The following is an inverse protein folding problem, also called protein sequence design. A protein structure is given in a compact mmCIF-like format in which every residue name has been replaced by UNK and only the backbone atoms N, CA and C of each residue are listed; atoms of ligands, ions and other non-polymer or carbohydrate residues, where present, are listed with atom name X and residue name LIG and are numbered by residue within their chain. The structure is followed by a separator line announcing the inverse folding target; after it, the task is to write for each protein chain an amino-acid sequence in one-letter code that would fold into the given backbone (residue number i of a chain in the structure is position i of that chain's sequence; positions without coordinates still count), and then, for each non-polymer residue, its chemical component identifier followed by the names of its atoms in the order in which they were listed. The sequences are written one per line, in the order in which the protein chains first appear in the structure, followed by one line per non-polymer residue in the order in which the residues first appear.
data_IF_166548776385
#
_entry.id   IF_166548776385
#
_cell.length_a   1.000
_cell.length_b   1.000
_cell.length_c   1.000
_cell.angle_alpha   90.00
_cell.angle_beta   90.00
_cell.angle_gamma   90.00
#
_symmetry.space_group_name_H-M   'P 1'
#
loop_
_entity.id
_entity.type
_entity.pdbx_description
1 polymer ?
#
# COMPACT_ATOMS: atom_id res chain seq x y z
N UNK A 1 -4.39 21.09 -5.48
CA UNK A 1 -4.07 19.79 -6.02
C UNK A 1 -5.01 19.66 -7.24
N UNK A 2 -3.88 19.21 -8.15
CA UNK A 2 -4.66 19.10 -9.49
C UNK A 2 -4.07 17.59 -9.58
N UNK A 3 -4.72 16.50 -8.96
CA UNK A 3 -4.20 15.22 -9.15
C UNK A 3 -4.90 15.06 -10.47
N UNK A 4 -4.94 13.94 -11.12
CA UNK A 4 -5.83 12.86 -11.84
C UNK A 4 -6.52 11.74 -11.06
N UNK A 5 -7.34 11.87 -11.08
CA UNK A 5 -8.43 11.55 -10.05
C UNK A 5 -8.17 10.03 -10.51
N UNK A 6 -8.04 9.33 -9.32
CA UNK A 6 -7.62 7.85 -10.00
C UNK A 6 -8.98 6.74 -8.48
N UNK A 7 -10.01 7.11 -8.01
CA UNK A 7 -11.04 6.77 -7.35
C UNK A 7 -11.09 6.97 -6.33
N UNK A 8 -10.40 7.71 -5.64
CA UNK A 8 -10.58 8.54 -4.21
C UNK A 8 -11.65 9.46 -4.12
N UNK A 9 -12.75 8.88 -3.63
CA UNK A 9 -13.40 10.28 -3.34
C UNK A 9 -13.67 11.31 -1.87
N UNK A 10 -13.67 12.66 -2.07
CA UNK A 10 -13.66 13.14 -0.76
C UNK A 10 -15.11 13.63 -0.23
N UNK A 11 -14.79 12.65 0.89
CA UNK A 11 -16.08 12.70 2.03
C UNK A 11 -15.94 13.79 3.21
N UNK A 12 -15.83 14.98 2.89
CA UNK A 12 -15.83 15.93 4.33
C UNK A 12 -14.16 15.68 4.19
N UNK A 13 -13.76 15.26 5.91
CA UNK A 13 -12.35 15.23 6.16
C UNK A 13 -11.82 13.97 5.56
N UNK A 14 -12.35 12.99 5.26
CA UNK A 14 -12.06 12.01 4.66
C UNK A 14 -11.70 11.60 3.37
N UNK A 15 -11.08 10.37 2.76
CA UNK A 15 -11.20 10.11 1.75
C UNK A 15 -11.38 8.49 1.43
N UNK A 16 -12.53 7.81 0.20
CA UNK A 16 -12.62 7.01 0.29
C UNK A 16 -12.67 6.15 -1.25
N UNK A 17 -12.48 5.03 -0.94
CA UNK A 17 -12.19 4.50 -2.31
C UNK A 17 -13.03 3.01 -2.27
N UNK A 18 -14.12 2.93 -2.68
CA UNK A 18 -15.38 1.99 -2.17
C UNK A 18 -15.33 1.44 -0.65
N UNK A 19 -15.14 0.50 0.10
CA UNK A 19 -15.14 0.58 1.42
C UNK A 19 -13.90 1.23 2.47
N UNK A 20 -12.62 1.37 1.31
CA UNK A 20 -11.40 1.72 2.11
C UNK A 20 -11.66 3.49 2.41
N UNK A 21 -11.27 3.64 3.93
CA UNK A 21 -11.04 4.88 4.22
C UNK A 21 -9.64 5.25 4.55
N UNK A 22 -9.43 6.38 4.12
CA UNK A 22 -8.01 7.16 4.43
C UNK A 22 -8.15 8.59 4.95
N UNK A 23 -7.35 9.18 4.87
CA UNK A 23 -6.94 10.58 5.11
C UNK A 23 -6.14 11.32 4.71
N UNK A 24 -5.24 12.54 4.36
CA UNK A 24 -3.76 13.15 4.84
C UNK A 24 -3.91 13.17 6.31
N UNK A 25 -2.27 12.67 6.32
CA UNK A 25 -1.78 12.86 7.94
C UNK A 25 -1.24 14.20 7.97
N UNK A 26 -0.54 14.69 6.58
CA UNK A 26 0.13 15.75 6.72
C UNK A 26 0.47 16.39 4.92
N UNK A 27 1.09 17.01 4.92
CA UNK A 27 1.65 17.27 3.50
C UNK A 27 1.82 16.62 2.45
N UNK A 28 2.49 15.19 3.01
CA UNK A 28 2.90 14.27 1.69
C UNK A 28 2.81 13.21 2.44
N UNK A 29 1.98 12.44 3.03
CA UNK A 29 1.57 11.42 3.78
C UNK A 29 0.05 10.90 3.11
N UNK A 30 -0.56 9.91 2.60
CA UNK A 30 -1.72 9.57 2.74
C UNK A 30 -1.56 8.11 3.57
N UNK A 31 -2.77 8.68 4.53
CA UNK A 31 -3.14 7.48 5.79
C UNK A 31 -4.04 6.51 5.60
N UNK A 32 -3.82 5.25 5.08
CA UNK A 32 -5.18 4.71 4.88
C UNK A 32 -5.66 3.75 6.68
N UNK A 33 -6.87 3.84 6.82
CA UNK A 33 -7.20 4.11 8.57
C UNK A 33 -7.60 2.05 8.25
N UNK A 34 -8.40 2.24 7.05
CA UNK A 34 -9.34 0.76 7.32
C UNK A 34 -9.98 0.53 5.77
N UNK A 35 -9.46 -0.54 5.34
CA UNK A 35 -9.73 -1.15 4.62
C UNK A 35 -11.43 -1.76 4.43
N UNK A 36 -11.71 -1.90 5.37
CA UNK A 36 -13.37 -2.36 5.51
C UNK A 36 -13.06 -3.64 5.77
N UNK A 37 -14.72 -4.60 6.58
CA UNK A 37 -14.51 -5.92 6.49
C UNK A 37 -14.58 -7.02 5.31
N UNK A 38 -15.13 -6.46 4.91
CA UNK A 38 -15.40 -7.35 3.58
C UNK A 38 -14.12 -7.06 2.21
N UNK A 39 -13.19 -6.35 2.15
CA UNK A 39 -12.48 -6.15 1.68
C UNK A 39 -11.41 -7.02 1.23
N UNK A 40 -11.02 -7.53 0.18
CA UNK A 40 -10.27 -8.68 -0.97
C UNK A 40 -9.32 -8.23 -0.69
N UNK A 41 -8.26 -8.76 -0.82
CA UNK A 41 -6.29 -8.47 -1.09
C UNK A 41 -6.70 -7.79 -1.91
N UNK A 42 -6.96 -7.87 -3.27
CA UNK A 42 -7.01 -7.40 -4.75
C UNK A 42 -7.71 -6.03 -4.53
N UNK A 43 -8.21 -6.11 -3.88
CA UNK A 43 -9.28 -4.37 -3.72
C UNK A 43 -8.50 -3.50 -2.97
N UNK A 44 -8.04 -4.20 -1.33
CA UNK A 44 -7.09 -3.31 -0.85
C UNK A 44 -5.90 -2.96 -1.51
N UNK A 45 -5.04 -3.43 -2.21
CA UNK A 45 -3.79 -2.98 -3.35
C UNK A 45 -4.19 -2.68 -4.43
N UNK A 46 -5.95 -2.45 -5.07
CA UNK A 46 -6.40 -1.55 -5.49
C UNK A 46 -6.40 -0.02 -5.10
N UNK A 47 -6.93 0.18 -3.83
CA UNK A 47 -6.85 0.99 -2.95
C UNK A 47 -5.80 1.95 -2.76
N UNK A 48 -4.79 0.94 -2.47
CA UNK A 48 -3.14 1.73 -2.17
C UNK A 48 -2.62 1.74 -3.30
N UNK A 49 -2.64 1.08 -4.45
CA UNK A 49 -2.39 1.62 -5.85
C UNK A 49 -2.65 2.85 -6.10
N UNK A 50 -3.99 2.93 -6.44
CA UNK A 50 -4.76 4.28 -6.49
C UNK A 50 -4.45 5.68 -6.02
N UNK A 51 -3.96 5.20 -4.47
CA UNK A 51 -3.90 6.66 -3.14
C UNK A 51 -2.26 6.62 -3.99
N UNK A 52 -1.46 5.89 -4.37
CA UNK A 52 -0.02 6.24 -4.97
C UNK A 52 -0.13 7.31 -5.99
N UNK A 53 -0.92 6.89 -6.43
CA UNK A 53 -1.50 7.85 -8.26
C UNK A 53 -1.64 9.06 -7.84
N UNK A 54 -2.88 9.18 -7.01
CA UNK A 54 -4.15 10.19 -6.75
C UNK A 54 -3.32 11.35 -5.78
N UNK A 55 -2.72 10.48 -5.16
CA UNK A 55 -1.71 12.15 -3.72
C UNK A 55 -0.17 12.14 -4.19
N UNK A 56 0.30 11.36 -5.37
CA UNK A 56 1.92 11.17 -5.51
C UNK A 56 2.48 11.37 -4.02
N UNK A 57 1.89 10.81 -2.84
CA UNK A 57 2.26 11.35 -1.53
C UNK A 57 2.97 9.75 -1.27
N UNK A 58 3.65 9.34 -0.17
CA UNK A 58 3.72 8.50 0.59
C UNK A 58 2.63 7.91 1.23
N UNK A 59 2.01 6.49 1.03
CA UNK A 59 1.04 6.26 1.57
C UNK A 59 1.67 5.38 2.54
N UNK A 60 0.38 5.26 3.85
CA UNK A 60 0.40 4.99 5.46
C UNK A 60 -0.38 4.14 5.65
N UNK A 61 -0.39 3.02 6.05
CA UNK A 61 -1.40 1.69 6.68
C UNK A 61 -1.24 2.10 7.96
N UNK A 62 -2.26 1.76 8.63
CA UNK A 62 -2.38 1.83 10.07
C UNK A 62 -2.82 0.42 10.70
N UNK A 63 -2.12 -0.38 11.18
CA UNK A 63 -2.02 -1.87 12.09
C UNK A 63 -2.93 -1.89 12.47
N UNK A 64 -4.26 -2.15 11.92
CA UNK A 64 -5.40 -2.69 12.46
C UNK A 64 -5.25 -3.85 12.68
N UNK A 65 -6.06 -5.31 13.03
CA UNK A 65 -6.38 -6.95 12.53
C UNK A 65 -7.14 -6.60 11.45
N UNK A 66 -7.67 -5.78 10.98
CA UNK A 66 -8.20 -5.85 9.35
C UNK A 66 -7.30 -6.19 8.39
N UNK A 67 -6.50 -4.54 8.70
CA UNK A 67 -5.34 -4.11 7.76
C UNK A 67 -4.32 -5.18 7.68
N UNK A 68 -4.06 -5.67 8.64
CA UNK A 68 -3.03 -6.78 9.08
C UNK A 68 -3.20 -7.90 8.34
N UNK A 69 -4.02 -8.56 8.30
CA UNK A 69 -4.39 -9.79 7.51
C UNK A 69 -4.16 -9.26 6.06
N UNK A 70 -4.83 -8.21 5.59
CA UNK A 70 -4.61 -7.91 3.96
C UNK A 70 -2.91 -7.86 3.80
N UNK A 71 -2.72 -6.91 4.83
CA UNK A 71 -0.88 -7.04 4.50
C UNK A 71 -0.57 -7.54 4.20
N UNK A 72 -0.25 -8.65 5.01
CA UNK A 72 0.15 -10.23 5.01
C UNK A 72 0.02 -10.80 4.20
N UNK A 73 -1.10 -10.88 3.40
CA UNK A 73 -1.45 -11.24 2.50
C UNK A 73 -0.62 -11.07 1.15
N UNK A 74 -0.78 -9.41 1.02
CA UNK A 74 -0.43 -8.57 -0.35
C UNK A 74 1.21 -9.11 -0.35
N UNK A 75 1.68 -8.90 0.74
CA UNK A 75 3.39 -9.13 1.21
C UNK A 75 3.73 -10.84 0.75
N UNK A 76 2.95 -11.41 1.09
CA UNK A 76 3.34 -12.88 0.83
C UNK A 76 3.12 -13.37 -0.65
N UNK A 77 2.56 -12.70 -1.27
CA UNK A 77 1.99 -12.92 -3.02
C UNK A 77 2.95 -12.13 -3.49
N UNK A 78 3.80 -11.41 -3.14
CA UNK A 78 5.26 -10.54 -2.95
C UNK A 78 4.30 -9.02 -4.55
N UNK A 79 3.01 -8.57 -3.96
CA UNK A 79 2.37 -7.51 -4.40
C UNK A 79 2.62 -6.28 -3.83
N UNK A 80 2.89 -6.32 -2.83
CA UNK A 80 3.51 -4.99 -1.54
C UNK A 80 4.04 -4.99 -0.87
N UNK A 81 5.49 -4.28 -0.92
CA UNK A 81 6.41 -3.89 -0.06
C UNK A 81 6.10 -2.88 1.09
N UNK A 82 5.99 -3.18 2.47
CA UNK A 82 6.26 -2.15 3.28
C UNK A 82 6.97 -2.12 4.20
N UNK A 83 7.33 -1.35 5.25
CA UNK A 83 8.14 -1.35 5.99
C UNK A 83 7.58 -0.82 7.65
N UNK A 84 7.80 -1.47 8.47
CA UNK A 84 7.22 -1.27 9.80
C UNK A 84 7.49 0.02 10.38
N UNK A 85 6.69 1.30 10.59
CA UNK A 85 6.93 2.53 11.42
C UNK A 85 5.70 2.99 12.32
N UNK A 86 7.05 3.08 13.70
CA UNK A 86 6.44 3.16 14.85
C UNK A 86 5.83 4.81 14.52
N UNK A 87 4.68 5.36 14.94
CA UNK A 87 4.52 7.12 15.25
C UNK A 87 4.10 7.31 16.75
N UNK A 88 4.47 7.33 17.10
CA UNK A 88 4.07 7.66 18.97
C UNK A 88 3.53 6.25 19.28
N UNK A 89 2.49 6.44 19.57
CA UNK A 89 1.71 4.95 20.24
C UNK A 89 1.20 3.99 18.67
N UNK A 90 1.00 4.65 17.78
CA UNK A 90 0.82 3.92 17.13
C UNK A 90 1.65 3.03 15.95
N UNK A 91 0.89 1.82 15.57
CA UNK A 91 1.79 1.28 14.68
C UNK A 91 1.31 1.52 13.08
N UNK A 92 2.03 1.17 12.24
CA UNK A 92 2.05 1.72 10.90
C UNK A 92 2.55 0.97 9.74
N UNK A 93 2.46 1.38 8.83
CA UNK A 93 3.15 0.48 7.28
C UNK A 93 3.20 1.70 6.74
N UNK A 94 4.60 1.70 5.98
CA UNK A 94 5.26 2.52 4.89
C UNK A 94 5.08 1.68 4.02
N UNK A 95 3.98 2.25 2.73
CA UNK A 95 4.23 1.47 1.38
C UNK A 95 5.36 1.59 0.65
N UNK A 96 6.67 0.98 0.49
CA UNK A 96 7.45 1.00 -0.55
C UNK A 96 7.65 1.19 -1.80
N UNK A 97 5.72 0.43 -2.24
CA UNK A 97 6.38 -0.29 -3.35
C UNK A 97 4.86 -1.09 -3.49
N UNK A 98 4.15 -0.99 -4.92
CA UNK A 98 2.92 -1.86 -4.77
C UNK A 98 3.04 -2.48 -6.42
N UNK A 99 2.40 -3.63 -6.80
CA UNK A 99 2.69 -4.23 -8.13
C UNK A 99 1.09 -4.98 -8.20
N UNK A 100 0.66 -4.92 -9.71
CA UNK A 100 -0.08 -5.47 -10.17
C UNK A 100 -0.43 -6.95 -10.20
N UNK A 101 1.54 -7.65 -10.52
CA UNK A 101 1.90 -8.77 -10.80
C UNK A 101 2.89 -9.22 -10.17
N UNK A 102 3.30 -10.41 -9.46
CA UNK A 102 3.89 -10.53 -9.15
C UNK A 102 5.70 -10.61 -9.46
N UNK A 103 6.30 -9.75 -8.46
CA UNK A 103 7.73 -9.78 -9.20
C UNK A 103 8.12 -11.14 -9.42
N UNK A 104 9.15 -12.00 -10.66
CA UNK A 104 9.54 -12.48 -10.93
C UNK A 104 11.05 -12.57 -9.96
N UNK A 105 11.09 -13.98 -9.28
CA UNK A 105 12.44 -13.83 -8.42
C UNK A 105 13.27 -13.61 -9.56
N UNK A 106 14.26 -12.64 -9.27
CA UNK A 106 15.05 -12.11 -9.75
C UNK A 106 16.36 -13.19 -10.45
N UNK A 107 16.30 -13.92 -11.54
CA UNK A 107 17.50 -14.96 -12.07
C UNK A 107 18.84 -14.61 -11.33
N UNK A 108 19.55 -15.81 -10.65
CA UNK A 108 20.62 -15.60 -10.52
C UNK A 108 21.64 -16.06 -11.31
N UNK A 109 22.17 -14.68 -12.33
CA UNK A 109 22.92 -15.29 -13.45
C UNK A 109 24.40 -15.46 -12.65
N UNK A 110 24.02 -17.18 -12.31
CA UNK A 110 25.49 -17.91 -12.11
C UNK A 110 26.42 -17.48 -13.27
N UNK A 111 26.95 -16.36 -13.20
CA UNK A 111 28.00 -16.60 -14.10
C UNK A 111 29.26 -17.63 -14.05
N UNK A 112 29.18 -18.81 -14.85
CA UNK A 112 29.89 -19.87 -15.11
C UNK A 112 31.35 -19.15 -15.07
N UNK A 113 32.43 -18.30 -14.75
CA UNK A 113 33.29 -18.84 -14.84
C UNK A 113 33.78 -20.04 -14.94
N UNK A 114 34.29 -20.56 -16.49
CA UNK A 114 34.91 -21.69 -16.48
C UNK A 114 36.39 -21.14 -16.39
N UNK A 115 36.74 -21.99 -14.65
CA UNK A 115 38.05 -22.43 -14.60
C UNK A 115 39.13 -23.06 -15.43
N UNK A 116 40.20 -22.53 -15.44
CA UNK A 116 41.44 -22.55 -16.01
C UNK A 116 41.62 -23.96 -17.70
#
# INVERSE_FOLDING_TARGET
MSGEYHGWDQEGDRWRFADVVGRPKNEFVFLIEDFGSQTTARQALSAIMSAMAQFQERVQVIQTDCNTRLILKLREASLLRVAEISDGDTKQWGVLGATAKPTPPKKRFKWKFWAS
#
